data_IF_401092429004
#
_entry.id   IF_401092429004
#
_cell.length_a   1.000
_cell.length_b   1.000
_cell.length_c   1.000
_cell.angle_alpha   90.00
_cell.angle_beta   90.00
_cell.angle_gamma   90.00
#
_symmetry.space_group_name_H-M   'P 1'
#
loop_
_entity.id
_entity.type
_entity.pdbx_description
1 polymer ?
#
# COMPACT_ATOMS: atom_id res chain seq x y z
N UNK A 1 2.48 -40.66 -14.33
CA UNK A 1 2.84 -40.26 -13.66
C UNK A 1 3.08 -39.71 -13.53
N UNK A 2 2.24 -39.87 -13.72
CA UNK A 2 2.76 -39.10 -13.83
C UNK A 2 2.64 -38.86 -13.58
N UNK A 3 2.75 -39.20 -14.20
CA UNK A 3 2.49 -38.22 -13.88
C UNK A 3 2.66 -37.69 -14.41
N UNK A 4 2.31 -37.87 -14.56
CA UNK A 4 2.38 -36.94 -14.23
C UNK A 4 2.40 -36.63 -14.33
N UNK A 5 2.38 -36.86 -14.32
CA UNK A 5 2.51 -36.09 -13.82
C UNK A 5 2.36 -35.20 -14.21
N UNK A 6 2.42 -35.50 -14.22
CA UNK A 6 2.38 -34.79 -14.50
C UNK A 6 2.39 -33.99 -14.55
N UNK A 7 2.48 -34.53 -14.62
CA UNK A 7 2.29 -33.54 -14.35
C UNK A 7 2.31 -32.72 -14.31
N UNK A 8 1.47 -32.92 -14.81
CA UNK A 8 2.33 -32.16 -13.86
C UNK A 8 1.86 -31.28 -14.22
N UNK A 9 1.62 -31.27 -14.39
CA UNK A 9 1.60 -30.24 -13.48
C UNK A 9 1.21 -29.71 -13.74
N UNK A 10 1.52 -29.77 -13.51
CA UNK A 10 1.57 -28.86 -13.29
C UNK A 10 1.18 -28.10 -12.62
N UNK A 11 1.31 -28.48 -13.48
CA UNK A 11 1.24 -27.84 -12.32
C UNK A 11 1.19 -27.03 -12.41
N UNK A 12 1.44 -27.20 -12.01
CA UNK A 12 1.26 -26.49 -12.19
C UNK A 12 0.99 -25.37 -12.05
N UNK A 13 0.97 -25.95 -12.35
CA UNK A 13 1.05 -25.00 -11.74
C UNK A 13 0.33 -24.19 -11.78
N UNK A 14 0.64 -24.14 -11.65
CA UNK A 14 0.26 -23.40 -10.96
C UNK A 14 -0.23 -22.80 -10.77
N UNK A 15 -0.23 -22.73 -10.92
CA UNK A 15 -0.75 -22.53 -10.47
C UNK A 15 -0.50 -21.60 -10.08
N UNK A 16 -0.62 -21.66 -10.15
CA UNK A 16 -0.72 -20.84 -10.02
C UNK A 16 -1.43 -19.99 -9.42
N UNK A 17 -1.46 -20.33 -9.41
CA UNK A 17 -2.03 -19.45 -9.24
C UNK A 17 -2.03 -18.66 -9.03
N UNK A 18 -2.56 -18.72 -9.06
CA UNK A 18 -2.93 -18.03 -9.11
C UNK A 18 -3.50 -17.48 -8.09
N UNK A 19 -4.40 -17.56 -8.06
CA UNK A 19 -4.24 -17.12 -7.52
C UNK A 19 -3.87 -15.63 -7.08
N UNK A 20 -4.31 -15.10 -7.34
CA UNK A 20 -4.07 -14.32 -7.58
C UNK A 20 -4.57 -13.31 -7.17
N UNK A 21 -5.81 -13.00 -7.59
CA UNK A 21 -6.62 -11.86 -7.55
C UNK A 21 -6.61 -11.11 -5.79
N UNK A 22 -7.03 -11.94 -5.22
CA UNK A 22 -6.87 -11.21 -4.48
C UNK A 22 -5.87 -10.15 -4.24
N UNK A 23 -4.71 -11.24 -4.12
CA UNK A 23 -2.94 -9.80 -4.47
C UNK A 23 -3.20 -8.91 -5.15
N UNK A 24 -3.72 -9.03 -5.81
CA UNK A 24 -4.00 -8.04 -7.01
C UNK A 24 -4.33 -6.71 -6.40
N UNK A 25 -5.58 -7.20 -5.53
CA UNK A 25 -6.34 -6.10 -5.28
C UNK A 25 -5.44 -5.18 -4.32
N UNK A 26 -4.38 -5.81 -3.68
CA UNK A 26 -3.49 -5.36 -2.34
C UNK A 26 -2.39 -4.72 -3.01
N UNK A 27 -2.08 -4.81 -4.51
CA UNK A 27 -1.66 -4.32 -4.82
C UNK A 27 -1.42 -3.14 -5.78
N UNK A 28 -2.24 -2.31 -5.63
CA UNK A 28 -2.72 -1.30 -6.25
C UNK A 28 -2.34 -0.19 -5.20
N UNK A 29 -1.82 -0.09 -4.30
CA UNK A 29 -1.55 1.01 -3.86
C UNK A 29 -0.22 0.41 -2.59
N UNK A 30 0.73 0.99 -2.50
CA UNK A 30 1.58 0.60 -1.05
C UNK A 30 2.50 1.84 -0.92
N UNK A 31 3.06 1.77 0.55
CA UNK A 31 3.64 2.32 0.83
C UNK A 31 5.17 2.16 1.07
N UNK A 32 6.37 2.96 0.90
CA UNK A 32 8.04 2.49 1.05
C UNK A 32 8.34 3.61 2.18
N UNK A 33 9.54 2.27 3.19
CA UNK A 33 10.29 3.65 3.70
C UNK A 33 11.23 4.02 3.45
N UNK A 34 11.74 3.76 1.94
CA UNK A 34 12.96 4.58 1.44
C UNK A 34 11.91 5.67 0.42
N UNK A 35 12.85 6.40 -0.22
CA UNK A 35 11.67 7.56 -0.89
C UNK A 35 12.12 7.68 -2.35
N UNK A 36 11.58 7.81 -3.57
CA UNK A 36 11.34 7.34 -4.63
C UNK A 36 10.89 5.68 -4.87
N UNK A 37 9.64 4.98 -3.75
CA UNK A 37 9.54 3.83 -3.98
C UNK A 37 10.63 2.80 -3.52
N UNK A 38 11.42 3.54 -3.05
CA UNK A 38 12.13 2.50 -2.54
C UNK A 38 12.26 1.53 -1.31
N UNK A 39 13.24 0.66 -0.59
CA UNK A 39 13.04 0.02 0.51
C UNK A 39 12.44 -0.86 0.54
N UNK A 40 11.86 -1.18 2.20
CA UNK A 40 10.50 -2.16 2.23
C UNK A 40 8.98 -1.68 1.52
N UNK A 41 8.40 -2.10 0.96
CA UNK A 41 7.09 -2.38 0.55
C UNK A 41 5.85 -2.82 1.67
N UNK A 42 5.24 -2.12 1.68
CA UNK A 42 3.80 -2.45 2.53
C UNK A 42 2.57 -2.26 1.87
N UNK A 43 1.48 -3.20 1.62
CA UNK A 43 0.64 -3.25 0.51
C UNK A 43 -0.39 -2.20 1.34
N UNK A 44 -1.26 -1.68 0.67
CA UNK A 44 -2.49 -1.32 0.94
C UNK A 44 -3.84 -1.69 1.23
N UNK A 45 -4.40 -1.92 2.29
CA UNK A 45 -5.55 -2.94 1.92
C UNK A 45 -6.86 -1.70 1.78
N UNK A 46 -7.25 -1.55 0.13
CA UNK A 46 -7.97 -0.69 -0.41
C UNK A 46 -9.83 -0.81 0.20
N UNK A 47 -9.82 -1.63 0.78
CA UNK A 47 -11.06 -2.09 1.06
C UNK A 47 -11.07 -1.82 2.80
N UNK A 48 -10.30 -1.43 3.53
CA UNK A 48 -10.09 -0.70 4.94
C UNK A 48 -10.51 0.64 4.78
N UNK A 49 -11.25 0.99 4.88
CA UNK A 49 -11.80 2.65 5.33
C UNK A 49 -11.27 3.15 6.77
N UNK A 50 -10.76 3.13 7.25
CA UNK A 50 -10.08 2.69 9.07
C UNK A 50 -9.18 3.73 9.21
N UNK A 51 -8.84 4.83 10.16
CA UNK A 51 -7.13 4.78 9.84
C UNK A 51 -6.63 3.82 10.46
N UNK A 52 -5.63 3.41 9.93
CA UNK A 52 -4.70 2.64 10.21
C UNK A 52 -3.02 3.69 10.51
N UNK A 53 -2.65 2.85 11.61
CA UNK A 53 -1.02 3.40 11.93
C UNK A 53 0.19 2.36 11.56
N UNK A 54 1.04 3.27 11.13
CA UNK A 54 2.03 2.52 9.89
C UNK A 54 2.94 3.05 10.88
N UNK A 55 4.28 2.08 10.55
CA UNK A 55 5.72 2.46 10.79
C UNK A 55 5.95 3.59 9.51
N UNK A 56 6.92 4.30 9.85
CA UNK A 56 7.02 5.16 9.15
C UNK A 56 7.38 5.07 7.60
N UNK A 57 7.31 5.76 7.02
CA UNK A 57 7.43 5.47 5.51
C UNK A 57 7.46 7.15 4.76
N UNK A 58 8.33 6.85 3.21
CA UNK A 58 9.08 8.06 2.99
C UNK A 58 8.14 8.18 1.74
N UNK A 59 8.02 7.34 1.05
CA UNK A 59 7.00 7.43 -0.08
C UNK A 59 5.92 6.79 0.08
N UNK A 60 4.90 6.35 -1.66
CA UNK A 60 4.22 5.44 -1.68
C UNK A 60 3.75 6.24 -2.93
N UNK A 61 2.55 4.87 -3.46
CA UNK A 61 2.06 4.62 -4.99
C UNK A 61 0.49 4.17 -4.63
N UNK A 62 0.26 5.08 -5.97
CA UNK A 62 -1.20 4.43 -5.75
C UNK A 62 -2.32 4.54 -7.50
N UNK A 63 -2.15 3.44 -7.90
CA UNK A 63 -2.51 2.99 -9.24
C UNK A 63 -4.48 2.81 -9.14
N UNK A 64 -4.90 3.03 -7.72
CA UNK A 64 -6.32 2.47 -8.06
C UNK A 64 -7.07 3.63 -7.93
N UNK A 65 -8.26 3.33 -7.95
CA UNK A 65 -9.29 4.46 -7.96
C UNK A 65 -9.83 5.42 -7.06
N UNK A 66 -9.13 4.89 -5.70
CA UNK A 66 -9.27 5.42 -4.50
C UNK A 66 -8.62 6.60 -4.24
N UNK A 67 -8.87 7.77 -3.46
CA UNK A 67 -7.63 8.46 -2.79
C UNK A 67 -7.39 7.56 -1.59
N UNK A 68 -6.37 8.18 -1.21
CA UNK A 68 -5.80 8.02 0.07
C UNK A 68 -5.07 8.87 1.09
N UNK A 69 -6.08 9.25 1.83
CA UNK A 69 -5.17 10.39 3.11
C UNK A 69 -4.12 10.02 3.39
N UNK A 70 -2.82 10.90 4.25
CA UNK A 70 -1.61 9.87 4.27
C UNK A 70 -1.30 11.20 5.55
N UNK A 71 -0.98 10.97 7.05
CA UNK A 71 -1.24 11.93 8.14
C UNK A 71 0.56 11.71 8.04
N UNK A 72 1.06 12.75 9.59
CA UNK A 72 2.30 12.50 9.53
C UNK A 72 2.39 12.40 11.13
N UNK A 73 1.00 12.28 11.64
CA UNK A 73 1.02 11.92 13.29
C UNK A 73 0.40 10.39 13.03
N UNK A 74 0.02 10.00 13.93
CA UNK A 74 -0.71 8.64 14.77
C UNK A 74 -2.36 8.99 14.51
N UNK A 75 -2.81 8.27 14.21
CA UNK A 75 -4.38 8.50 14.38
C UNK A 75 -5.06 8.75 13.57
N UNK A 76 -5.03 9.44 12.22
CA UNK A 76 -4.87 10.34 11.12
C UNK A 76 -5.07 12.14 11.91
N UNK A 77 -3.84 12.63 12.89
CA UNK A 77 -4.11 13.65 12.84
C UNK A 77 -3.42 14.19 12.39
N UNK A 78 -4.10 15.38 11.47
CA UNK A 78 -3.89 16.24 10.65
C UNK A 78 -2.22 17.21 11.57
N UNK A 79 -1.73 17.35 10.87
CA UNK A 79 -0.59 18.75 11.08
C UNK A 79 0.89 18.35 11.10
N UNK A 80 1.76 19.27 10.70
CA UNK A 80 3.42 18.71 11.30
C UNK A 80 3.57 17.63 12.40
N UNK A 81 4.91 16.51 12.24
CA UNK A 81 4.84 15.58 13.17
C UNK A 81 5.00 16.20 14.16
N UNK A 82 4.26 16.15 15.14
CA UNK A 82 4.23 16.61 16.66
C UNK A 82 2.78 17.63 17.15
N UNK A 83 2.40 18.29 15.77
CA UNK A 83 1.76 19.49 16.22
C UNK A 83 0.29 19.21 15.41
N UNK A 84 -0.43 19.96 16.16
CA UNK A 84 -1.94 19.91 15.36
C UNK A 84 -1.90 20.96 14.60
N UNK A 85 -2.85 20.64 13.55
CA UNK A 85 -3.11 21.84 12.48
C UNK A 85 -3.99 21.01 11.08
N UNK A 86 -3.85 21.62 10.09
CA UNK A 86 -4.32 20.87 9.15
C UNK A 86 -3.60 19.95 7.83
N UNK A 87 -2.57 20.60 7.87
CA UNK A 87 -1.28 20.00 6.98
C UNK A 87 -1.70 18.19 6.89
N UNK A 88 -2.07 17.86 5.74
CA UNK A 88 -2.33 15.88 5.55
C UNK A 88 -1.97 16.11 4.00
N UNK A 89 -2.13 15.21 3.46
CA UNK A 89 -1.24 14.56 1.86
C UNK A 89 -2.33 13.92 1.63
N UNK A 90 -2.73 14.15 0.48
CA UNK A 90 -3.84 13.11 -0.54
C UNK A 90 -3.07 12.40 -1.71
N UNK A 91 -3.41 11.58 -1.75
CA UNK A 91 -2.49 10.32 -2.44
C UNK A 91 -3.82 10.34 -3.40
N UNK A 92 -3.67 11.14 -4.77
CA UNK A 92 -4.66 11.05 -5.82
C UNK A 92 -4.54 9.60 -6.22
N UNK A 93 -5.68 9.39 -6.95
CA UNK A 93 -5.75 7.93 -8.10
C UNK A 93 -4.70 8.57 -9.03
N UNK A 94 -4.16 7.36 -9.42
CA UNK A 94 -2.84 6.91 -10.20
C UNK A 94 -1.61 8.51 -9.86
N UNK A 95 -1.35 8.47 -8.70
CA UNK A 95 -0.57 9.39 -8.52
C UNK A 95 0.66 8.38 -7.45
N UNK A 96 1.72 8.83 -7.63
CA UNK A 96 2.86 8.65 -6.42
C UNK A 96 3.51 9.77 -5.90
N UNK A 97 4.70 9.56 -4.52
CA UNK A 97 5.32 10.96 -4.26
C UNK A 97 6.28 10.84 -3.06
N UNK A 98 6.97 11.22 -2.41
CA UNK A 98 7.48 11.66 -1.71
C UNK A 98 6.88 12.43 -0.58
N UNK A 99 7.70 12.27 0.47
CA UNK A 99 6.71 13.04 1.46
C UNK A 99 7.29 13.85 2.18
N UNK A 100 7.54 15.24 2.86
CA UNK A 100 8.74 15.82 3.52
C UNK A 100 8.32 15.60 5.06
N UNK A 101 7.86 15.26 5.74
CA UNK A 101 7.62 13.92 6.83
C UNK A 101 7.13 12.87 7.06
N UNK A 102 7.99 11.70 7.57
CA UNK A 102 7.84 10.00 7.52
C UNK A 102 6.25 10.32 7.67
N UNK A 103 5.45 9.33 6.68
CA UNK A 103 3.91 9.09 6.80
C UNK A 103 3.84 7.64 7.73
N UNK A 104 2.93 8.32 8.87
CA UNK A 104 2.76 7.34 10.20
C UNK A 104 1.49 7.05 10.43
N UNK A 105 0.98 7.62 9.17
CA UNK A 105 -0.89 6.92 9.47
C UNK A 105 -1.80 7.40 7.85
N UNK A 106 -2.92 6.45 7.86
CA UNK A 106 -3.48 7.03 6.64
C UNK A 106 -5.00 6.73 6.81
N UNK A 107 -5.48 6.76 5.43
CA UNK A 107 -6.74 6.37 5.36
C UNK A 107 -7.54 6.24 4.02
N UNK A 108 -8.66 5.81 3.59
CA UNK A 108 -8.61 5.44 2.08
C UNK A 108 -9.99 5.93 2.78
N UNK A 109 -10.11 6.82 1.40
CA UNK A 109 -11.29 7.73 1.18
C UNK A 109 -12.66 6.93 0.55
#
# INVERSE_FOLDING_TARGET
MRPAVISGGLAVLASMAFVLPANASGEHAAFYTGTGLTGTKSAVDLANRECVNIAPQRSATNISNSEIEVFFNADCQKGRPGESGDLYYVLGSLHWGNYPFPAVSYRVR
#
